data_IF_134184204129
#
_entry.id   IF_134184204129
#
_cell.length_a   1.000
_cell.length_b   1.000
_cell.length_c   1.000
_cell.angle_alpha   90.00
_cell.angle_beta   90.00
_cell.angle_gamma   90.00
#
_symmetry.space_group_name_H-M   'P 1'
#
loop_
_entity.id
_entity.type
_entity.pdbx_description
1 polymer ?
#
# COMPACT_ATOMS: atom_id res chain seq x y z
N UNK A 1 -10.25 18.19 27.27
CA UNK A 1 -10.09 17.90 25.86
C UNK A 1 -9.68 16.27 25.81
N UNK A 2 -10.44 15.43 25.69
CA UNK A 2 -10.23 13.84 25.59
C UNK A 2 -9.48 14.42 23.66
N UNK A 3 -8.60 13.12 23.31
CA UNK A 3 -8.02 13.14 22.27
C UNK A 3 -9.10 11.43 21.86
N UNK A 4 -9.75 11.99 20.21
CA UNK A 4 -10.28 10.82 19.68
C UNK A 4 -9.69 9.44 19.94
N UNK A 5 -9.81 8.56 20.05
CA UNK A 5 -9.29 6.93 20.60
C UNK A 5 -10.42 6.33 19.95
N UNK A 6 -10.18 5.36 19.86
CA UNK A 6 -10.83 3.78 19.54
C UNK A 6 -10.32 2.59 19.64
N UNK A 7 -10.82 1.92 20.46
CA UNK A 7 -10.01 0.63 20.97
C UNK A 7 -10.69 -0.72 20.52
N UNK A 8 -9.62 -1.63 20.09
CA UNK A 8 -10.91 -3.30 20.56
C UNK A 8 -10.04 -4.14 20.96
N UNK A 9 -10.13 -5.58 21.34
CA UNK A 9 -9.99 -6.45 21.60
C UNK A 9 -10.28 -7.74 20.73
N UNK A 10 -9.02 -8.48 19.93
CA UNK A 10 -9.30 -9.59 19.64
C UNK A 10 -8.49 -10.81 19.94
N UNK A 11 -9.49 -11.75 20.19
CA UNK A 11 -9.12 -13.53 20.30
C UNK A 11 -7.64 -13.81 19.26
N UNK A 12 -6.67 -14.07 19.56
CA UNK A 12 -5.59 -14.11 18.42
C UNK A 12 -5.83 -15.17 18.01
N UNK A 13 -5.46 -16.70 19.28
CA UNK A 13 -5.74 -18.06 19.34
C UNK A 13 -6.89 -18.72 18.48
N UNK A 14 -8.58 -17.51 18.96
CA UNK A 14 -9.72 -18.01 18.10
C UNK A 14 -9.71 -17.54 16.68
N UNK A 15 -9.23 -17.05 16.35
CA UNK A 15 -9.09 -16.53 14.95
C UNK A 15 -8.38 -17.09 14.39
N UNK A 16 -7.04 -17.65 14.77
CA UNK A 16 -6.37 -19.22 14.11
C UNK A 16 -6.78 -20.11 13.83
N UNK A 17 -7.69 -20.85 14.66
CA UNK A 17 -8.62 -21.78 15.20
C UNK A 17 -10.00 -21.85 14.11
N UNK A 18 -10.33 -20.88 13.76
CA UNK A 18 -11.32 -20.19 13.08
C UNK A 18 -10.83 -20.36 11.98
N UNK A 19 -9.75 -19.65 11.22
CA UNK A 19 -9.05 -19.97 10.05
C UNK A 19 -9.09 -21.09 9.72
N UNK A 20 -8.57 -22.07 10.15
CA UNK A 20 -8.00 -23.67 9.94
C UNK A 20 -8.99 -24.09 9.14
N UNK A 21 -9.96 -23.74 10.84
CA UNK A 21 -11.49 -24.61 10.66
C UNK A 21 -11.90 -24.38 8.88
N UNK A 22 -12.09 -23.25 8.99
CA UNK A 22 -12.38 -22.78 7.68
C UNK A 22 -11.83 -23.39 6.12
N UNK A 23 -10.55 -23.59 6.36
CA UNK A 23 -9.68 -23.59 5.42
C UNK A 23 -9.82 -25.36 4.89
N UNK A 24 -9.99 -26.18 5.75
CA UNK A 24 -10.29 -27.49 6.14
C UNK A 24 -11.90 -27.64 5.59
N UNK A 25 -12.83 -27.01 5.88
CA UNK A 25 -14.14 -27.10 5.79
C UNK A 25 -14.34 -27.11 3.82
N UNK A 26 -13.22 -25.99 3.49
CA UNK A 26 -12.98 -25.48 1.84
C UNK A 26 -12.47 -25.86 1.40
N UNK A 27 -11.51 -27.09 1.69
CA UNK A 27 -10.71 -27.80 0.95
C UNK A 27 -9.21 -27.09 0.09
N UNK A 28 -9.09 -26.17 0.96
CA UNK A 28 -7.81 -24.81 0.12
C UNK A 28 -6.96 -24.86 1.57
N UNK A 29 -5.63 -24.81 0.87
CA UNK A 29 -4.14 -24.29 1.61
C UNK A 29 -4.61 -23.32 2.66
N UNK A 30 -4.17 -23.59 3.83
CA UNK A 30 -4.02 -22.46 4.38
C UNK A 30 -3.03 -21.19 4.09
N UNK A 31 -3.73 -20.19 3.71
CA UNK A 31 -2.96 -18.77 3.47
C UNK A 31 -2.34 -18.17 4.76
N UNK A 32 -1.40 -18.20 4.99
CA UNK A 32 -0.33 -17.33 6.41
C UNK A 32 -0.15 -15.99 5.62
N UNK A 33 -0.93 -15.15 6.09
CA UNK A 33 -0.76 -13.70 5.90
C UNK A 33 0.48 -13.17 5.65
N UNK A 34 1.34 -12.83 4.29
CA UNK A 34 3.02 -12.25 4.81
C UNK A 34 3.99 -13.30 3.82
N UNK A 35 3.51 -14.30 3.51
CA UNK A 35 4.35 -15.55 2.86
C UNK A 35 4.70 -15.51 1.72
N UNK A 36 3.79 -14.27 0.98
CA UNK A 36 3.69 -14.48 -0.49
C UNK A 36 5.03 -13.03 -0.46
N UNK A 37 6.33 -13.53 -0.60
CA UNK A 37 6.86 -12.94 -1.35
C UNK A 37 7.46 -11.81 -2.61
N UNK A 38 6.05 -12.31 -3.63
CA UNK A 38 6.14 -11.95 -4.97
C UNK A 38 4.88 -10.78 -4.93
N UNK A 39 4.13 -10.31 -4.04
CA UNK A 39 3.17 -9.31 -4.10
C UNK A 39 4.40 -7.72 -4.05
N UNK A 40 3.85 -7.21 -4.96
CA UNK A 40 5.01 -5.70 -4.74
C UNK A 40 4.39 -4.99 -3.71
N UNK A 41 5.19 -4.50 -2.81
CA UNK A 41 4.88 -3.29 -2.00
C UNK A 41 4.82 -1.92 -2.42
N UNK A 42 3.85 -1.13 -2.34
CA UNK A 42 3.88 0.11 -3.19
C UNK A 42 3.66 0.76 -2.33
N UNK A 43 4.50 1.96 -2.04
CA UNK A 43 4.87 3.00 -0.76
C UNK A 43 4.26 4.35 -1.27
N UNK A 44 2.94 4.46 -1.04
CA UNK A 44 1.92 5.74 -1.83
C UNK A 44 2.88 7.03 -0.51
N UNK A 45 2.88 8.12 -1.17
CA UNK A 45 3.54 9.32 -0.36
C UNK A 45 2.89 10.29 -0.79
N UNK A 46 1.85 10.87 0.39
CA UNK A 46 1.09 11.98 -0.14
C UNK A 46 2.13 13.11 0.04
N UNK A 47 2.62 14.20 -0.65
CA UNK A 47 3.35 14.84 -0.69
C UNK A 47 2.62 16.38 -0.90
N UNK A 48 2.29 17.64 0.38
CA UNK A 48 1.95 18.80 0.62
C UNK A 48 -0.19 18.39 -0.03
N UNK A 49 -0.38 17.33 0.38
CA UNK A 49 -1.89 17.04 0.15
C UNK A 49 -2.72 16.15 1.21
N UNK A 50 -4.14 16.37 1.28
CA UNK A 50 -4.54 14.91 2.31
C UNK A 50 -4.65 13.58 1.87
N UNK A 51 -3.97 13.02 2.78
CA UNK A 51 -4.31 11.60 2.65
C UNK A 51 -5.54 10.97 1.98
N UNK A 52 -6.31 11.54 2.63
CA UNK A 52 -7.53 11.29 2.16
C UNK A 52 -8.17 11.33 0.80
N UNK A 53 -7.60 12.46 -0.19
CA UNK A 53 -7.17 12.38 -1.90
C UNK A 53 -7.08 11.20 -2.53
N UNK A 54 -5.96 10.39 -1.57
CA UNK A 54 -5.40 9.45 -2.42
C UNK A 54 -6.16 7.81 -1.83
N UNK A 55 -7.07 7.68 -1.10
CA UNK A 55 -7.25 6.86 -0.52
C UNK A 55 -8.34 5.86 -1.20
N UNK A 56 -9.18 6.20 -2.12
CA UNK A 56 -9.89 6.03 -3.40
C UNK A 56 -8.81 4.93 -4.03
N UNK A 57 -8.10 5.88 -4.49
CA UNK A 57 -6.83 4.88 -5.37
C UNK A 57 -6.77 3.52 -4.80
N UNK A 58 -5.77 4.24 -3.54
CA UNK A 58 -5.15 3.09 -2.19
C UNK A 58 -5.76 2.05 -2.54
N UNK A 59 -8.12 2.29 -2.04
CA UNK A 59 -8.68 0.63 -1.94
C UNK A 59 -8.61 0.18 -3.19
N UNK A 60 -8.65 0.82 -4.07
CA UNK A 60 -8.88 -0.33 -5.83
C UNK A 60 -7.30 -0.91 -6.05
N UNK A 61 -6.18 -0.39 -5.69
CA UNK A 61 -4.70 -1.57 -5.54
C UNK A 61 -4.80 -2.46 -4.62
N UNK A 62 -5.36 -2.26 -3.18
CA UNK A 62 -5.53 -3.21 -2.21
C UNK A 62 -6.57 -4.47 -2.90
N UNK A 63 -7.42 -4.18 -3.42
CA UNK A 63 -8.79 -4.76 -3.95
C UNK A 63 -8.06 -5.86 -4.76
N UNK A 64 -7.27 -5.34 -5.20
CA UNK A 64 -6.92 -6.06 -6.59
C UNK A 64 -5.50 -6.93 -6.30
N UNK A 65 -5.01 -6.59 -5.03
CA UNK A 65 -3.94 -8.08 -4.48
C UNK A 65 -2.81 -7.16 -4.24
N UNK A 66 -2.69 -5.72 -4.53
CA UNK A 66 -1.33 -4.78 -4.52
C UNK A 66 -1.47 -4.33 -2.89
N UNK A 67 -0.04 -4.98 -2.30
CA UNK A 67 0.34 -4.47 -0.36
C UNK A 67 0.47 -3.05 -0.93
N UNK A 68 -0.14 -2.03 -0.36
CA UNK A 68 -0.29 -0.76 -0.31
C UNK A 68 0.24 -0.03 1.03
N UNK A 69 1.58 0.59 1.35
CA UNK A 69 1.90 1.14 2.50
C UNK A 69 1.27 3.01 1.93
N UNK A 70 1.04 3.76 2.98
CA UNK A 70 0.74 4.96 3.19
C UNK A 70 1.78 5.84 4.04
N UNK A 71 2.55 6.93 3.06
CA UNK A 71 3.20 7.16 4.36
C UNK A 71 1.99 8.45 5.09
N UNK A 72 1.67 8.41 6.58
CA UNK A 72 1.10 9.49 7.49
C UNK A 72 1.95 10.58 8.11
N UNK A 73 3.03 10.44 7.75
CA UNK A 73 3.55 11.52 8.81
C UNK A 73 4.50 12.74 8.39
N UNK A 74 3.33 12.94 7.17
CA UNK A 74 4.27 14.21 6.23
C UNK A 74 5.59 14.21 6.34
N UNK A 75 6.12 13.61 6.24
CA UNK A 75 8.13 12.93 5.91
C UNK A 75 7.89 14.05 4.82
N UNK A 76 9.33 14.99 5.07
CA UNK A 76 9.99 14.98 3.34
C UNK A 76 10.48 14.07 3.18
N UNK A 77 9.76 14.53 1.38
CA UNK A 77 10.11 13.21 0.22
C UNK A 77 11.49 12.37 0.51
N UNK A 78 12.51 12.90 0.78
CA UNK A 78 13.95 11.94 0.86
C UNK A 78 14.01 10.93 2.19
N UNK A 79 13.14 11.50 3.13
CA UNK A 79 12.69 10.77 4.27
C UNK A 79 11.90 9.42 4.28
N UNK A 80 10.46 10.07 3.36
CA UNK A 80 9.80 8.74 2.59
C UNK A 80 10.15 8.03 1.94
N UNK A 81 11.28 8.17 0.96
CA UNK A 81 11.72 7.43 0.28
C UNK A 81 12.60 6.19 1.38
N UNK A 82 13.22 7.11 1.95
CA UNK A 82 14.46 5.93 2.93
C UNK A 82 13.32 5.70 3.91
N UNK A 83 12.05 5.59 4.04
CA UNK A 83 10.75 5.00 5.07
C UNK A 83 10.71 3.87 4.04
N UNK A 84 9.97 3.98 2.66
CA UNK A 84 10.02 3.09 1.78
C UNK A 84 10.72 1.75 1.76
N UNK A 85 12.28 2.47 1.71
CA UNK A 85 13.14 1.27 1.16
C UNK A 85 13.52 0.42 2.53
N UNK A 86 13.46 0.93 4.05
CA UNK A 86 13.60 0.54 5.30
C UNK A 86 12.14 -0.72 5.54
N UNK A 87 10.58 -0.02 5.26
CA UNK A 87 10.07 -1.31 5.26
C UNK A 87 9.78 -2.43 4.38
N UNK A 88 10.98 -2.59 3.15
CA UNK A 88 11.33 -3.34 1.89
C UNK A 88 9.81 -3.09 1.29
N UNK A 89 9.65 -1.54 0.46
CA UNK A 89 8.89 -1.32 -0.81
C UNK A 89 9.90 -1.84 -1.73
N UNK A 90 9.04 -2.31 -3.05
CA UNK A 90 9.58 -2.29 -4.04
C UNK A 90 9.43 -1.56 -5.02
N UNK A 91 8.32 -0.43 -4.82
CA UNK A 91 8.09 0.84 -5.77
C UNK A 91 7.67 1.84 -4.76
N UNK A 92 8.09 3.08 -5.08
CA UNK A 92 7.29 4.19 -4.31
C UNK A 92 6.50 5.33 -5.57
N UNK A 93 5.17 5.85 -5.01
CA UNK A 93 4.71 7.03 -6.02
C UNK A 93 3.82 8.01 -5.16
N UNK A 94 5.09 8.90 -5.30
CA UNK A 94 4.70 10.26 -4.69
C UNK A 94 3.44 11.29 -5.22
N UNK A 95 2.91 11.50 -4.60
CA UNK A 95 1.74 12.28 -5.31
C UNK A 95 1.31 13.92 -4.77
N UNK A 96 1.73 14.85 -5.19
CA UNK A 96 1.50 16.11 -4.97
C UNK A 96 0.30 16.83 -5.66
N UNK A 97 0.11 17.97 -5.49
CA UNK A 97 -0.98 18.68 -5.65
C UNK A 97 -0.89 18.97 -7.28
N UNK A 98 0.02 19.01 -7.64
CA UNK A 98 0.35 19.09 -9.65
C UNK A 98 0.06 17.51 -9.92
N UNK A 99 0.50 16.49 -9.57
CA UNK A 99 0.10 15.05 -10.02
C UNK A 99 -1.57 14.75 -9.69
N UNK A 100 -2.40 15.36 -8.49
CA UNK A 100 -3.80 15.35 -8.76
C UNK A 100 -4.23 15.98 -9.84
N UNK A 101 -4.02 16.91 -9.84
CA UNK A 101 -4.27 18.16 -10.93
C UNK A 101 -4.24 17.75 -12.46
N UNK A 102 -2.84 17.02 -13.07
CA UNK A 102 -2.82 16.58 -14.33
C UNK A 102 -3.28 15.27 -14.13
N UNK A 103 -3.73 14.47 -13.28
CA UNK A 103 -3.90 13.23 -13.33
C UNK A 103 -2.86 12.32 -13.42
N UNK A 104 -1.64 13.21 -13.27
CA UNK A 104 -0.46 12.26 -14.11
C UNK A 104 0.41 11.86 -12.68
N UNK A 105 1.38 10.91 -12.30
CA UNK A 105 2.22 11.10 -11.69
C UNK A 105 3.50 9.77 -11.83
N UNK A 106 4.49 9.54 -11.01
CA UNK A 106 5.42 8.95 -11.50
C UNK A 106 5.28 7.43 -10.56
N UNK A 107 5.90 6.34 -10.90
CA UNK A 107 6.21 5.05 -10.29
C UNK A 107 7.60 5.49 -10.10
N UNK A 108 8.46 4.94 -8.98
CA UNK A 108 9.76 4.75 -8.95
C UNK A 108 10.06 2.79 -8.17
N UNK A 109 10.73 2.63 -9.17
CA UNK A 109 11.09 1.48 -8.42
C UNK A 109 12.32 1.41 -7.55
N UNK A 110 12.43 1.02 -6.12
CA UNK A 110 13.58 1.43 -5.70
C UNK A 110 14.88 0.41 -5.39
N UNK A 111 14.36 -0.72 -6.01
CA UNK A 111 16.27 -1.31 -6.52
C UNK A 111 16.97 -1.15 -7.24
N UNK A 112 16.25 -0.33 -8.67
CA UNK A 112 17.40 0.65 -9.38
C UNK A 112 17.16 1.75 -9.89
N UNK A 113 15.95 2.28 -9.41
CA UNK A 113 15.48 3.87 -9.15
C UNK A 113 15.11 3.95 -10.76
N UNK A 114 14.77 2.99 -11.18
CA UNK A 114 13.79 3.34 -12.37
C UNK A 114 12.42 4.03 -12.20
N UNK A 115 12.19 4.62 -13.39
CA UNK A 115 10.80 5.70 -12.93
C UNK A 115 10.00 5.63 -14.54
N UNK A 116 8.44 5.17 -13.95
CA UNK A 116 7.59 4.82 -15.19
C UNK A 116 6.58 6.23 -14.85
N UNK A 117 6.25 6.64 -15.76
CA UNK A 117 5.30 7.89 -15.35
C UNK A 117 3.81 6.60 -15.34
N UNK A 118 3.02 6.94 -14.61
CA UNK A 118 1.65 7.00 -14.82
C UNK A 118 0.33 7.94 -14.79
N UNK A 119 -0.83 7.68 -15.52
CA UNK A 119 -1.97 7.97 -14.64
C UNK A 119 -2.18 8.00 -13.69
N UNK A 120 -2.66 8.67 -12.52
CA UNK A 120 -3.48 8.28 -11.64
C UNK A 120 -4.78 7.57 -11.04
N UNK A 121 -4.43 6.84 -12.15
CA UNK A 121 -5.68 5.30 -12.00
C UNK A 121 -4.90 3.95 -11.82
N UNK A 122 -5.83 3.33 -11.25
CA UNK A 122 -5.63 1.70 -11.08
C UNK A 122 -5.01 1.19 -11.85
N UNK A 123 -5.50 1.26 -13.59
CA UNK A 123 -5.09 0.27 -14.01
C UNK A 123 -3.41 0.43 -14.91
N UNK A 124 -3.16 1.94 -14.64
CA UNK A 124 -1.83 2.38 -15.28
C UNK A 124 -0.90 1.74 -14.27
N UNK A 125 -0.91 2.79 -12.48
CA UNK A 125 -0.69 1.88 -11.49
C UNK A 125 -0.14 0.69 -11.83
N UNK A 126 -1.04 -0.51 -10.98
CA UNK A 126 -0.82 -1.92 -11.82
C UNK A 126 -0.08 -2.33 -12.90
N UNK A 127 -0.27 -1.94 -13.89
CA UNK A 127 0.35 -2.07 -15.04
C UNK A 127 2.45 -1.74 -14.98
N UNK A 128 2.45 -0.64 -14.56
CA UNK A 128 3.75 0.03 -13.82
C UNK A 128 4.78 -0.71 -12.55
N UNK A 129 4.02 -1.57 -11.93
CA UNK A 129 4.24 -2.74 -10.87
C UNK A 129 4.42 -3.88 -11.53
N UNK A 130 4.36 -4.15 -12.65
CA UNK A 130 4.29 -5.80 -13.47
C UNK A 130 5.79 -5.57 -13.80
N UNK A 131 6.09 -3.99 -14.77
CA UNK A 131 6.94 -4.05 -15.63
C UNK A 131 8.45 -4.01 -15.08
#
# INVERSE_FOLDING_TARGET
DLDPCCGFGLGFDRVLLALEAQAAAEQREEVVPGQNDETPLLAMIPFNINSSEILGLVRQLRSSGVCVEIELRSRKIGKAMGWADNIGCSHALVVGPRDLEQGQATVKRLSDGEQFPVTLDFESILSALKA
#
